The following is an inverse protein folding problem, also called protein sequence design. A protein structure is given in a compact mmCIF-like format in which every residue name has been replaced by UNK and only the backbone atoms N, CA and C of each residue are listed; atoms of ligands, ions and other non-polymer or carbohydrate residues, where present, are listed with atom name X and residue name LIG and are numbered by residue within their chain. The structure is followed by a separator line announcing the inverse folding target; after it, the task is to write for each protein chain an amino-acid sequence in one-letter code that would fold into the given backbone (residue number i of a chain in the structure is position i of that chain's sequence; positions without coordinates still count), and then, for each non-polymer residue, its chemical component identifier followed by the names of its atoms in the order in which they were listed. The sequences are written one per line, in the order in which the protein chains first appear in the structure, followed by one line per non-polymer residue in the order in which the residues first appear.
data_IF_020542657152
#
_entry.id   IF_020542657152
#
_cell.length_a   1.000
_cell.length_b   1.000
_cell.length_c   1.000
_cell.angle_alpha   90.00
_cell.angle_beta   90.00
_cell.angle_gamma   90.00
#
_symmetry.space_group_name_H-M   'P 1'
#
loop_
_entity.id
_entity.type
_entity.pdbx_description
1 polymer ?
#
# COMPACT_ATOMS: atom_id res chain seq x y z
N UNK A 1 3.99 -3.22 -2.56
CA UNK A 1 4.11 -1.62 -2.42
C UNK A 1 4.33 -1.23 -3.69
N UNK A 2 5.92 -1.59 -4.16
CA UNK A 2 6.70 -1.52 -5.57
C UNK A 2 5.62 -1.24 -6.55
N UNK A 3 4.92 -2.53 -6.88
CA UNK A 3 4.06 -2.58 -8.11
C UNK A 3 2.89 -1.13 -8.25
N UNK A 4 2.02 -1.20 -6.82
CA UNK A 4 1.46 0.11 -6.92
C UNK A 4 2.00 1.66 -6.82
N UNK A 5 3.34 1.70 -6.82
CA UNK A 5 4.09 2.73 -6.80
C UNK A 5 4.75 3.16 -8.31
N UNK A 6 4.51 1.92 -9.09
CA UNK A 6 5.30 1.97 -10.57
C UNK A 6 3.53 2.40 -11.44
N UNK A 7 2.35 1.72 -11.06
CA UNK A 7 1.24 1.80 -11.41
C UNK A 7 0.99 3.35 -10.92
N UNK A 8 0.61 3.93 -10.05
CA UNK A 8 -0.14 5.12 -9.45
C UNK A 8 1.30 6.32 -10.21
N UNK A 9 2.51 6.37 -10.04
CA UNK A 9 3.10 7.08 -10.85
C UNK A 9 3.44 7.27 -12.13
N UNK A 10 2.93 6.16 -13.12
CA UNK A 10 3.35 6.24 -14.01
C UNK A 10 1.61 6.75 -14.83
N UNK A 11 0.46 6.31 -14.13
CA UNK A 11 -0.95 6.98 -14.01
C UNK A 11 -1.09 8.73 -13.79
N UNK A 12 -0.56 8.90 -12.54
CA UNK A 12 -0.46 10.20 -12.12
C UNK A 12 0.79 11.15 -13.11
N UNK A 13 1.85 10.78 -13.20
CA UNK A 13 2.74 11.43 -14.08
C UNK A 13 2.18 12.14 -15.83
N UNK A 14 1.18 10.76 -16.24
CA UNK A 14 0.60 11.04 -17.84
C UNK A 14 -0.66 12.20 -17.19
N UNK A 15 -1.29 12.22 -16.03
CA UNK A 15 -2.21 13.04 -15.51
C UNK A 15 -1.37 14.63 -15.18
N UNK A 16 -0.52 14.60 -15.39
CA UNK A 16 0.65 15.85 -14.61
C UNK A 16 0.35 16.18 -12.80
N UNK A 17 0.20 14.94 -12.60
CA UNK A 17 -0.30 14.45 -11.12
C UNK A 17 1.40 14.73 -10.30
N UNK A 18 2.46 15.47 -10.97
CA UNK A 18 3.56 15.26 -10.50
C UNK A 18 4.08 15.18 -8.97
N UNK A 19 2.75 15.67 -7.85
CA UNK A 19 2.96 15.77 -6.48
C UNK A 19 2.65 14.82 -5.87
N UNK A 20 1.32 14.12 -6.45
CA UNK A 20 0.99 12.46 -6.09
C UNK A 20 2.00 11.60 -6.39
N UNK A 21 2.85 11.70 -7.62
CA UNK A 21 3.38 10.85 -8.15
C UNK A 21 4.96 11.06 -6.95
N UNK A 22 5.29 12.18 -6.72
CA UNK A 22 6.39 12.09 -5.60
C UNK A 22 6.12 11.48 -4.44
N UNK A 23 4.60 11.95 -3.87
CA UNK A 23 4.28 11.20 -2.68
C UNK A 23 4.26 9.80 -2.61
N UNK A 24 3.95 8.68 -3.93
CA UNK A 24 4.12 7.10 -4.69
C UNK A 24 5.49 7.27 -3.93
N UNK A 25 6.62 7.69 -4.30
CA UNK A 25 7.69 7.34 -4.14
C UNK A 25 8.11 7.52 -3.08
N UNK A 26 8.06 8.75 -1.89
CA UNK A 26 8.02 8.53 -1.07
C UNK A 26 7.41 7.48 0.06
N UNK A 27 6.15 6.72 -0.39
CA UNK A 27 5.47 5.80 -0.37
C UNK A 27 6.43 4.19 -0.15
N UNK A 28 6.90 4.41 -0.77
CA UNK A 28 7.69 2.89 -1.21
C UNK A 28 8.71 3.11 -0.87
N UNK A 29 9.56 4.33 -0.04
CA UNK A 29 10.86 4.45 -0.04
C UNK A 29 10.98 4.20 1.62
N UNK A 30 9.80 4.96 2.51
CA UNK A 30 9.03 4.49 3.62
C UNK A 30 9.21 2.78 3.69
N UNK A 31 8.40 2.28 3.00
CA UNK A 31 8.15 0.99 2.90
C UNK A 31 9.84 0.20 2.61
N UNK A 32 10.71 0.52 1.46
CA UNK A 32 12.03 -0.08 2.22
C UNK A 32 12.52 0.22 3.23
N UNK A 33 12.86 1.15 3.89
CA UNK A 33 13.09 1.52 5.01
C UNK A 33 12.94 0.73 6.51
N UNK A 34 11.76 0.18 6.30
CA UNK A 34 10.96 -0.60 6.84
C UNK A 34 11.11 -2.10 6.64
N UNK A 35 11.57 -2.35 5.24
CA UNK A 35 12.23 -3.67 4.74
C UNK A 35 13.42 -3.85 5.73
N UNK A 36 14.24 -3.20 5.47
CA UNK A 36 15.36 -2.98 5.86
C UNK A 36 15.78 -2.62 7.40
N UNK A 37 15.11 -2.41 8.65
CA UNK A 37 14.93 -2.48 9.29
C UNK A 37 15.00 -3.67 10.13
N UNK A 38 14.25 -4.97 9.21
CA UNK A 38 14.34 -5.98 9.95
C UNK A 38 15.83 -7.23 9.00
N UNK A 39 16.59 -7.41 9.52
CA UNK A 39 17.72 -8.01 8.79
C UNK A 39 17.83 -9.24 8.36
N UNK A 40 17.23 -10.25 9.45
CA UNK A 40 17.40 -10.97 9.40
C UNK A 40 16.70 -11.78 7.99
N UNK A 41 15.67 -11.18 7.38
CA UNK A 41 14.95 -11.52 6.31
C UNK A 41 14.95 -10.58 5.17
N UNK A 42 16.01 -9.80 4.57
CA UNK A 42 16.13 -9.28 3.63
C UNK A 42 16.71 -10.21 2.55
N UNK A 43 15.35 -10.37 1.95
CA UNK A 43 16.04 -10.72 0.04
C UNK A 43 16.94 -9.36 -0.93
N UNK A 44 18.06 -9.43 -0.50
CA UNK A 44 18.78 -8.77 -0.89
C UNK A 44 18.49 -8.24 -2.90
N UNK A 45 18.24 -9.32 -3.43
CA UNK A 45 18.17 -9.33 -5.29
C UNK A 45 16.34 -7.98 -5.46
N UNK A 46 15.58 -8.84 -4.27
CA UNK A 46 14.64 -8.11 -4.42
C UNK A 46 14.73 -6.58 -3.96
N UNK A 47 15.91 -6.54 -2.95
CA UNK A 47 15.89 -5.30 -2.40
C UNK A 47 16.73 -4.14 -3.64
N UNK A 48 17.27 -4.72 -3.96
CA UNK A 48 18.28 -4.38 -5.08
C UNK A 48 17.75 -3.66 -6.45
N UNK A 49 16.58 -4.88 -6.71
CA UNK A 49 15.24 -4.88 -7.94
C UNK A 49 14.43 -3.73 -7.56
N UNK A 50 14.07 -3.51 -6.19
CA UNK A 50 12.96 -2.43 -6.11
C UNK A 50 13.92 -0.99 -6.01
N UNK A 51 15.09 -0.92 -5.47
CA UNK A 51 16.12 0.49 -5.27
C UNK A 51 15.96 0.53 -7.16
N UNK A 52 16.83 0.36 -7.62
CA UNK A 52 16.75 0.09 -9.91
C UNK A 52 15.66 0.71 -9.75
N UNK A 53 14.20 0.09 -9.88
CA UNK A 53 13.16 0.61 -10.06
C UNK A 53 12.89 2.23 -9.50
N UNK A 54 12.73 2.24 -8.12
CA UNK A 54 12.76 3.68 -7.26
C UNK A 54 13.62 4.13 -8.32
N UNK A 55 14.66 4.17 -8.38
CA UNK A 55 15.67 5.24 -9.25
C UNK A 55 14.94 5.34 -10.77
N UNK A 56 14.26 4.44 -11.45
CA UNK A 56 13.58 4.84 -12.21
C UNK A 56 12.51 5.80 -12.03
N UNK A 57 12.32 5.56 -11.39
CA UNK A 57 10.54 6.21 -10.90
C UNK A 57 10.86 7.92 -11.14
N UNK A 58 12.00 7.87 -9.92
CA UNK A 58 12.60 9.26 -9.42
C UNK A 58 13.22 9.97 -11.01
N UNK A 59 13.57 9.16 -11.70
CA UNK A 59 14.72 10.15 -13.05
C UNK A 59 13.63 11.41 -13.54
N UNK A 60 12.34 11.24 -14.05
CA UNK A 60 11.96 12.70 -14.32
C UNK A 60 11.64 13.72 -13.49
N UNK A 61 11.86 13.76 -12.17
CA UNK A 61 11.79 14.68 -11.25
C UNK A 61 13.24 14.94 -10.79
N UNK A 62 14.56 13.93 -10.40
CA UNK A 62 15.42 14.14 -10.24
C UNK A 62 16.74 14.01 -10.73
N UNK A 63 17.08 13.93 -12.51
CA UNK A 63 17.63 13.49 -13.23
C UNK A 63 18.92 13.09 -12.64
N UNK A 64 19.76 14.03 -12.54
CA UNK A 64 21.17 13.83 -11.80
C UNK A 64 21.17 13.26 -11.09
N UNK A 65 20.85 13.26 -9.61
CA UNK A 65 20.93 12.10 -8.32
C UNK A 65 20.47 10.29 -8.99
N UNK A 66 19.49 10.35 -9.68
CA UNK A 66 18.50 9.05 -9.82
C UNK A 66 20.18 9.33 -11.04
N UNK A 67 20.84 9.67 -12.02
CA UNK A 67 21.89 8.82 -13.05
C UNK A 67 23.03 8.42 -12.04
N UNK A 68 23.42 9.65 -10.71
CA UNK A 68 24.43 9.35 -10.11
C UNK A 68 24.50 7.97 -9.26
N UNK A 69 23.33 7.50 -8.78
CA UNK A 69 23.13 6.55 -7.69
C UNK A 69 22.38 5.16 -8.96
N UNK A 70 22.40 5.21 -10.09
CA UNK A 70 22.42 4.45 -11.21
C UNK A 70 23.96 3.44 -11.37
N UNK A 71 25.11 4.63 -11.05
CA UNK A 71 26.01 4.32 -11.40
C UNK A 71 26.94 3.66 -10.47
N UNK A 72 26.03 4.16 -9.08
CA UNK A 72 26.85 3.41 -7.88
C UNK A 72 26.00 2.23 -7.74
N UNK A 73 24.41 1.89 -8.34
CA UNK A 73 24.55 -0.02 -8.57
C UNK A 73 25.14 -0.74 -9.15
N UNK A 74 26.24 0.14 -10.29
CA UNK A 74 27.18 -0.74 -10.54
C UNK A 74 26.79 -0.85 -12.35
N UNK A 75 25.43 0.23 -12.96
CA UNK A 75 25.41 0.33 -14.13
C UNK A 75 26.25 0.87 -14.83
N UNK A 76 26.66 0.76 -16.03
CA UNK A 76 27.62 1.79 -16.95
C UNK A 76 26.80 2.36 -18.43
N UNK A 77 25.63 1.71 -18.32
CA UNK A 77 24.53 3.30 -19.31
C UNK A 77 23.78 3.95 -18.38
N UNK A 78 23.82 5.34 -19.15
CA UNK A 78 22.44 6.34 -18.29
C UNK A 78 21.53 5.90 -18.18
N UNK A 79 20.87 6.37 -17.18
CA UNK A 79 19.27 5.65 -16.53
C UNK A 79 18.49 5.85 -17.86
N UNK A 80 19.05 7.13 -18.46
CA UNK A 80 17.64 7.71 -19.19
C UNK A 80 17.62 6.92 -20.67
N UNK A 81 18.36 5.68 -20.41
CA UNK A 81 18.81 4.87 -21.67
C UNK A 81 17.86 3.69 -20.89
N UNK A 82 17.48 2.90 -19.99
CA UNK A 82 16.78 2.34 -19.24
C UNK A 82 15.22 2.09 -19.81
N UNK A 83 14.33 1.33 -19.53
CA UNK A 83 13.16 1.30 -20.29
C UNK A 83 12.89 1.17 -18.67
N UNK A 84 11.40 2.24 -18.89
CA UNK A 84 10.40 2.75 -17.88
C UNK A 84 10.17 1.15 -17.30
N UNK A 85 9.74 1.28 -15.54
CA UNK A 85 9.42 -0.13 -15.02
C UNK A 85 8.17 -0.33 -15.48
N UNK A 86 7.59 -1.62 -15.41
CA UNK A 86 6.33 -2.39 -15.85
C UNK A 86 5.86 -2.97 -14.24
N UNK A 87 4.49 -2.70 -14.08
CA UNK A 87 4.17 -3.08 -12.73
C UNK A 87 3.58 -4.67 -13.05
N UNK A 88 3.93 -5.64 -12.51
CA UNK A 88 3.12 -6.77 -12.51
C UNK A 88 1.67 -6.86 -11.50
N UNK A 89 0.47 -6.85 -12.55
CA UNK A 89 -1.05 -7.10 -11.82
C UNK A 89 -1.58 -7.85 -11.14
N UNK A 90 -1.09 -9.48 -10.90
CA UNK A 90 -0.97 -10.41 -9.78
C UNK A 90 -0.11 -9.85 -8.40
N UNK A 91 0.79 -8.94 -8.61
CA UNK A 91 1.59 -8.30 -6.98
C UNK A 91 0.43 -6.92 -6.73
N UNK A 92 -0.26 -6.70 -7.42
CA UNK A 92 -1.58 -5.54 -6.84
C UNK A 92 -2.72 -6.36 -6.30
N UNK A 93 -2.79 -7.29 -6.04
CA UNK A 93 -3.51 -8.43 -5.80
C UNK A 93 -3.19 -8.20 -3.72
N UNK A 94 -3.82 -7.83 -3.20
CA UNK A 94 -3.40 -7.67 -1.46
C UNK A 94 -4.20 -8.94 -1.52
N UNK A 95 -3.41 -9.86 -0.45
CA UNK A 95 -4.57 -10.83 0.57
C UNK A 95 -5.53 -10.44 1.29
N UNK A 96 -5.15 -9.36 2.31
CA UNK A 96 -5.78 -8.23 3.23
C UNK A 96 -5.58 -7.23 2.75
N UNK A 97 -6.76 -6.61 3.63
CA UNK A 97 -7.47 -4.88 3.07
C UNK A 97 -7.68 -4.20 4.59
N UNK A 98 -7.13 -3.41 4.66
CA UNK A 98 -7.55 -2.61 6.33
C UNK A 98 -8.72 -1.74 5.86
N UNK A 99 -9.87 -2.19 6.72
CA UNK A 99 -10.83 -1.10 6.80
C UNK A 99 -11.08 -0.72 7.64
N UNK A 100 -11.60 0.40 7.64
CA UNK A 100 -12.22 1.07 8.61
C UNK A 100 -13.52 0.58 9.82
N UNK A 101 -13.20 0.44 10.98
CA UNK A 101 -14.38 0.16 11.73
C UNK A 101 -14.79 1.95 12.32
N UNK A 102 -16.54 1.71 12.16
CA UNK A 102 -17.41 2.60 12.53
C UNK A 102 -18.33 2.32 13.12
N UNK A 103 -18.58 3.09 14.10
CA UNK A 103 -19.82 2.78 14.92
C UNK A 103 -20.56 4.39 15.28
N UNK A 104 -21.81 4.16 14.98
CA UNK A 104 -22.98 5.20 14.80
C UNK A 104 -22.33 6.17 13.65
N UNK A 105 -21.11 5.62 12.61
CA UNK A 105 -20.99 6.58 11.42
C UNK A 105 -19.65 7.24 12.42
N UNK A 106 -19.03 6.98 13.71
CA UNK A 106 -17.43 7.78 13.42
C UNK A 106 -16.25 6.67 14.03
N UNK A 107 -15.62 7.14 12.92
CA UNK A 107 -14.50 6.23 12.93
C UNK A 107 -13.76 5.44 14.30
N UNK A 108 -13.71 4.63 15.08
CA UNK A 108 -13.07 4.18 16.13
C UNK A 108 -11.92 3.12 16.09
N UNK A 109 -10.96 2.78 14.89
CA UNK A 109 -10.39 1.88 14.12
C UNK A 109 -10.42 1.47 13.20
N UNK A 110 -9.34 0.35 13.02
CA UNK A 110 -9.18 0.13 11.49
C UNK A 110 -8.85 -1.75 12.01
N UNK A 111 -9.34 -2.41 10.79
CA UNK A 111 -8.97 -3.47 11.12
C UNK A 111 -8.35 -4.08 10.01
N UNK A 112 -7.39 -5.75 9.71
CA UNK A 112 -7.01 -5.91 8.42
C UNK A 112 -7.99 -7.48 8.45
N UNK A 113 -8.49 -6.97 7.60
CA UNK A 113 -9.43 -8.24 6.81
C UNK A 113 -9.20 -9.08 5.49
N UNK A 114 -9.31 -10.51 5.21
CA UNK A 114 -9.16 -10.98 3.79
C UNK A 114 -9.95 -9.99 3.00
N UNK A 115 -9.17 -9.85 1.71
CA UNK A 115 -9.91 -8.96 0.69
C UNK A 115 -10.82 -10.00 -0.44
N UNK A 116 -10.86 -11.29 -0.37
CA UNK A 116 -11.91 -12.01 -0.68
C UNK A 116 -13.52 -11.85 0.15
N UNK A 117 -13.33 -11.83 1.73
CA UNK A 117 -14.53 -12.14 1.76
C UNK A 117 -15.79 -11.08 1.20
N UNK A 118 -16.87 -11.55 1.28
CA UNK A 118 -18.18 -10.71 1.20
C UNK A 118 -18.72 -10.31 2.49
N UNK A 119 -19.79 -9.93 1.77
CA UNK A 119 -20.07 -9.20 3.15
C UNK A 119 -20.80 -9.99 4.32
N UNK A 120 -21.31 -10.79 4.34
CA UNK A 120 -21.85 -11.89 5.16
C UNK A 120 -20.44 -12.45 6.18
N UNK A 121 -19.63 -12.95 5.28
CA UNK A 121 -18.70 -13.25 5.93
C UNK A 121 -17.59 -12.23 6.89
N UNK A 122 -17.59 -11.22 6.15
CA UNK A 122 -16.85 -9.92 6.84
C UNK A 122 -17.47 -9.40 8.10
N UNK A 123 -18.78 -9.35 8.07
CA UNK A 123 -19.71 -9.43 9.51
C UNK A 123 -19.90 -9.88 10.41
N UNK A 124 -19.66 -11.52 9.93
CA UNK A 124 -19.24 -12.70 11.17
C UNK A 124 -17.89 -12.48 11.88
N UNK A 125 -16.86 -11.63 10.51
CA UNK A 125 -15.39 -12.22 11.12
C UNK A 125 -15.52 -10.84 12.26
N UNK A 126 -16.25 -9.71 12.10
CA UNK A 126 -16.18 -8.47 12.70
C UNK A 126 -16.45 -8.74 13.82
N UNK A 127 -17.91 -9.36 14.05
CA UNK A 127 -18.44 -9.84 15.63
C UNK A 127 -17.51 -11.18 16.26
N UNK A 128 -16.55 -11.50 16.12
CA UNK A 128 -15.54 -12.42 16.38
C UNK A 128 -14.51 -11.30 16.74
N UNK A 129 -14.06 -10.38 16.58
CA UNK A 129 -12.90 -10.09 16.56
C UNK A 129 -13.11 -9.11 17.94
N UNK A 130 -12.05 -9.68 18.86
CA UNK A 130 -11.96 -8.72 19.95
C UNK A 130 -11.89 -6.89 20.28
N UNK A 131 -11.02 -6.56 19.44
CA UNK A 131 -11.53 -4.80 19.08
C UNK A 131 -12.89 -4.40 18.85
N UNK A 132 -13.13 -5.03 18.27
CA UNK A 132 -14.52 -4.85 17.79
C UNK A 132 -15.24 -5.13 18.75
N UNK A 133 -15.85 -6.20 19.57
CA UNK A 133 -16.15 -6.72 20.26
C UNK A 133 -16.17 -5.57 22.03
N UNK A 134 -14.95 -5.18 22.29
CA UNK A 134 -14.46 -3.87 23.10
C UNK A 134 -15.20 -2.81 22.63
N UNK A 135 -15.01 -2.45 21.39
CA UNK A 135 -15.74 -1.06 21.25
C UNK A 135 -17.25 -1.13 20.95
N UNK A 136 -17.47 -2.04 21.15
CA UNK A 136 -19.28 -2.05 21.24
C UNK A 136 -20.11 -2.53 22.68
N UNK A 137 -18.77 -3.09 23.70
CA UNK A 137 -19.35 -3.27 24.88
C UNK A 137 -20.84 -3.58 25.41
N UNK A 138 -21.39 -3.45 26.23
CA UNK A 138 -22.62 -4.28 26.50
C UNK A 138 -23.88 -3.28 26.01
N UNK A 139 -23.60 -2.55 24.46
CA UNK A 139 -24.71 -2.19 23.75
C UNK A 139 -25.58 -3.29 22.58
N UNK A 140 -26.72 -2.44 22.64
CA UNK A 140 -27.32 -3.70 21.55
C UNK A 140 -27.17 -3.32 20.15
N UNK A 141 -26.57 -4.33 19.08
CA UNK A 141 -26.74 -4.07 17.97
C UNK A 141 -27.70 -4.07 17.60
N UNK A 142 -28.24 -2.92 16.47
CA UNK A 142 -29.26 -2.40 15.98
C UNK A 142 -28.92 -2.64 14.52
N UNK A 143 -28.33 -2.55 13.88
CA UNK A 143 -27.75 -2.75 12.32
C UNK A 143 -25.98 -2.98 12.17
N UNK A 144 -26.06 -3.81 11.43
CA UNK A 144 -24.04 -3.92 10.74
C UNK A 144 -23.98 -3.48 9.21
N UNK A 145 -23.37 -2.91 8.75
CA UNK A 145 -23.45 -2.27 7.37
C UNK A 145 -21.49 -2.33 6.98
N UNK A 146 -21.39 -3.97 6.48
CA UNK A 146 -20.37 -3.82 5.55
C UNK A 146 -20.49 -3.45 4.23
N UNK A 147 -19.26 -2.81 4.19
CA UNK A 147 -18.66 -2.40 2.88
C UNK A 147 -17.21 -3.44 2.17
N UNK A 148 -17.54 -4.67 1.90
CA UNK A 148 -16.47 -5.44 1.48
C UNK A 148 -15.08 -4.44 0.80
N UNK A 149 -13.93 -4.49 1.53
CA UNK A 149 -13.20 -4.05 1.63
C UNK A 149 -12.94 -2.44 1.89
N UNK A 150 -13.65 -1.59 1.86
CA UNK A 150 -13.54 -0.32 2.65
C UNK A 150 -13.53 0.32 3.96
N UNK A 151 -15.28 -0.32 4.63
CA UNK A 151 -15.37 0.00 6.06
C UNK A 151 -16.54 -1.13 6.48
N UNK A 152 -16.41 -0.98 7.54
CA UNK A 152 -17.98 -1.81 8.73
C UNK A 152 -18.20 -0.84 9.69
N UNK A 153 -20.04 -0.65 9.21
CA UNK A 153 -19.88 0.40 10.29
C UNK A 153 -20.91 -0.42 11.27
N UNK A 154 -21.09 -0.23 12.59
CA UNK A 154 -21.79 -0.99 13.76
C UNK A 154 -22.80 0.46 13.91
N UNK A 155 -23.96 0.48 14.17
CA UNK A 155 -25.04 0.90 14.37
C UNK A 155 -25.43 0.43 16.29
N UNK A 156 -25.36 0.74 17.17
CA UNK A 156 -25.80 0.13 18.22
C UNK A 156 -26.34 1.04 18.98
N UNK A 157 -27.19 0.45 20.12
CA UNK A 157 -27.96 1.20 20.63
C UNK A 157 -27.83 1.26 22.29
#
# INVERSE_FOLDING_TARGET
VLHNAIKSVTEDAGRFQFNTSIARIMELLNAMYKYESNPEGIHYDLYKDTAEKMLQLVSPFAPHFAEEMWEILGHTDSIFNSRWPEFDKNALVKDQVEIAIQINGKVRGRMMIDSSLNKTEMEKTALVDAEVMALIGDKQIVKVIAVPGKLLNIVIK
#
